data_IF_691203345481
#
_entry.id   IF_691203345481
#
_cell.length_a   1.000
_cell.length_b   1.000
_cell.length_c   1.000
_cell.angle_alpha   90.00
_cell.angle_beta   90.00
_cell.angle_gamma   90.00
#
_symmetry.space_group_name_H-M   'P 1'
#
loop_
_entity.id
_entity.type
_entity.pdbx_description
1 polymer ?
#
# COMPACT_ATOMS: atom_id res chain seq x y z
N UNK A 1 9.13 16.11 40.53
CA UNK A 1 9.81 14.79 40.30
C UNK A 1 9.06 13.67 39.49
N UNK A 2 8.76 14.15 38.16
CA UNK A 2 7.67 13.18 37.38
C UNK A 2 8.44 11.96 36.86
N UNK A 3 8.36 10.73 37.74
CA UNK A 3 7.97 9.23 37.04
C UNK A 3 7.91 9.46 35.70
N UNK A 4 9.12 8.99 34.98
CA UNK A 4 8.82 8.15 33.41
C UNK A 4 8.61 7.08 33.20
N UNK A 5 6.98 6.45 33.31
CA UNK A 5 6.36 5.22 33.45
C UNK A 5 6.89 4.72 31.67
N UNK A 6 7.91 4.19 31.68
CA UNK A 6 8.20 3.70 30.28
C UNK A 6 7.07 2.21 30.27
N UNK A 7 6.26 2.37 29.52
CA UNK A 7 5.16 0.93 29.37
C UNK A 7 6.14 0.03 27.97
N UNK A 8 6.51 -0.55 28.64
CA UNK A 8 7.28 -1.59 27.58
C UNK A 8 5.97 -2.83 27.36
N UNK A 9 5.35 -2.58 25.98
CA UNK A 9 4.66 -3.12 25.74
C UNK A 9 5.36 -4.74 24.95
N UNK A 10 5.20 -6.24 26.18
CA UNK A 10 6.14 -6.66 25.38
C UNK A 10 4.77 -7.53 24.72
N UNK A 11 4.50 -7.38 23.35
CA UNK A 11 4.17 -8.53 22.13
C UNK A 11 4.91 -9.82 22.75
N UNK A 12 3.86 -10.56 23.57
CA UNK A 12 4.20 -12.14 23.56
C UNK A 12 3.26 -12.96 22.20
N UNK A 13 3.56 -12.39 20.84
CA UNK A 13 3.12 -13.71 20.53
C UNK A 13 2.84 -14.85 20.92
N UNK A 14 2.42 -15.56 21.14
CA UNK A 14 1.89 -16.55 21.64
C UNK A 14 2.63 -17.53 21.17
N UNK A 15 3.82 -17.71 20.54
CA UNK A 15 4.48 -19.28 19.77
C UNK A 15 4.38 -20.37 20.21
N UNK A 16 4.08 -20.24 21.61
CA UNK A 16 3.57 -22.06 21.79
C UNK A 16 2.98 -22.61 21.21
N UNK A 17 2.05 -22.26 20.81
CA UNK A 17 1.01 -22.96 20.14
C UNK A 17 1.08 -23.19 18.29
N UNK A 18 1.75 -22.38 17.88
CA UNK A 18 2.87 -22.48 16.80
C UNK A 18 3.65 -23.12 16.90
N UNK A 19 4.61 -23.27 17.90
CA UNK A 19 5.84 -24.21 18.26
C UNK A 19 4.86 -25.99 18.51
N UNK A 20 4.20 -25.73 19.61
CA UNK A 20 3.68 -26.80 19.53
C UNK A 20 2.71 -27.36 18.64
N UNK A 21 1.88 -26.95 17.61
CA UNK A 21 2.10 -27.45 16.36
C UNK A 21 2.80 -27.66 15.54
N UNK A 22 3.87 -27.09 14.86
CA UNK A 22 5.20 -27.56 14.60
C UNK A 22 5.99 -28.55 15.34
N UNK A 23 5.97 -28.66 16.45
CA UNK A 23 6.81 -30.27 17.76
C UNK A 23 5.66 -31.06 16.78
N UNK A 24 4.62 -30.83 17.14
CA UNK A 24 3.40 -31.85 16.73
C UNK A 24 3.40 -32.12 15.66
N UNK A 25 4.18 -32.00 14.62
CA UNK A 25 3.79 -31.91 13.31
C UNK A 25 5.20 -32.55 13.14
N UNK A 26 6.43 -32.25 13.29
CA UNK A 26 7.63 -32.89 13.48
C UNK A 26 7.64 -34.39 13.84
N UNK A 27 7.05 -34.52 14.79
CA UNK A 27 6.88 -36.00 16.58
C UNK A 27 5.62 -36.37 15.32
N UNK A 28 5.25 -36.51 14.68
CA UNK A 28 4.24 -37.06 13.82
C UNK A 28 4.98 -37.72 12.81
N UNK A 29 5.42 -36.85 11.67
CA UNK A 29 6.63 -37.01 10.77
C UNK A 29 7.48 -38.26 11.24
N UNK A 30 7.77 -37.98 12.12
CA UNK A 30 8.93 -39.02 12.92
C UNK A 30 8.61 -40.24 12.99
N UNK A 31 7.42 -40.34 14.02
CA UNK A 31 6.79 -41.62 14.50
C UNK A 31 5.68 -41.99 13.15
N UNK A 32 5.91 -41.65 12.10
CA UNK A 32 5.16 -42.11 10.53
C UNK A 32 6.47 -42.58 9.98
N UNK A 33 7.76 -41.86 10.15
CA UNK A 33 8.83 -42.38 9.28
C UNK A 33 9.70 -43.72 10.16
N UNK A 34 9.12 -43.83 11.78
CA UNK A 34 9.41 -45.03 12.31
C UNK A 34 8.52 -45.94 12.24
N UNK A 35 7.74 -45.99 11.89
CA UNK A 35 6.01 -46.98 11.75
C UNK A 35 6.34 -47.04 10.28
N UNK A 36 6.76 -46.96 9.43
CA UNK A 36 7.18 -46.84 8.07
C UNK A 36 8.01 -48.55 7.96
N UNK A 37 9.16 -48.35 8.87
CA UNK A 37 10.17 -49.50 8.57
C UNK A 37 9.49 -51.18 9.52
N UNK A 38 7.96 -50.73 9.97
CA UNK A 38 7.63 -52.19 10.52
C UNK A 38 6.44 -52.97 10.27
N UNK A 39 5.89 -52.22 9.06
CA UNK A 39 4.46 -52.26 8.32
C UNK A 39 4.04 -52.75 6.94
N UNK A 40 4.69 -53.55 6.17
CA UNK A 40 4.19 -53.34 4.84
C UNK A 40 2.74 -53.62 4.36
N UNK A 41 1.69 -52.96 5.19
CA UNK A 41 0.47 -53.44 4.75
C UNK A 41 -0.63 -52.06 5.30
N UNK A 42 -0.47 -50.90 5.97
CA UNK A 42 -1.49 -49.78 6.35
C UNK A 42 -0.84 -48.80 5.23
N UNK A 43 -0.42 -48.40 4.14
CA UNK A 43 0.09 -47.85 3.21
C UNK A 43 -1.30 -46.82 2.93
N UNK A 44 -2.40 -47.22 3.00
CA UNK A 44 -3.33 -45.98 2.21
C UNK A 44 -3.82 -45.19 3.02
N UNK A 45 -4.07 -44.92 4.17
CA UNK A 45 -4.58 -43.85 5.11
C UNK A 45 -3.50 -43.06 6.06
N UNK A 46 -1.88 -43.73 5.24
CA UNK A 46 -0.55 -42.28 6.17
C UNK A 46 -0.80 -41.69 4.43
N UNK A 47 -0.66 -42.08 3.45
CA UNK A 47 -0.44 -41.28 2.38
C UNK A 47 -1.41 -40.25 2.16
N UNK A 48 -2.97 -40.38 2.58
CA UNK A 48 -3.61 -38.83 2.43
C UNK A 48 -3.43 -38.27 3.04
N UNK A 49 -2.64 -38.28 4.48
CA UNK A 49 -2.31 -37.28 5.48
C UNK A 49 -1.18 -36.73 5.20
N UNK A 50 0.19 -37.25 4.64
CA UNK A 50 1.35 -36.62 3.69
C UNK A 50 0.95 -36.07 2.93
N UNK A 51 -0.06 -36.66 1.78
CA UNK A 51 0.00 -35.56 0.43
C UNK A 51 -0.79 -34.48 0.83
N UNK A 52 -2.18 -34.67 1.54
CA UNK A 52 -2.51 -33.20 1.81
C UNK A 52 -1.59 -32.52 2.82
N UNK A 53 -0.40 -32.80 3.42
CA UNK A 53 0.30 -31.83 4.04
C UNK A 53 1.02 -31.52 3.01
N UNK A 54 1.96 -32.10 1.91
CA UNK A 54 2.81 -32.21 1.14
C UNK A 54 1.72 -31.14 -0.18
N UNK A 55 0.74 -30.77 -0.72
CA UNK A 55 -0.71 -30.45 -1.14
C UNK A 55 -0.66 -28.96 -0.45
N UNK A 56 -0.23 -28.80 0.98
CA UNK A 56 -0.95 -27.60 1.74
C UNK A 56 0.37 -26.67 1.34
N UNK A 57 1.24 -27.56 1.62
CA UNK A 57 3.13 -26.66 1.43
C UNK A 57 3.25 -26.19 -0.24
N UNK A 58 2.79 -27.09 -0.84
CA UNK A 58 2.97 -26.51 -2.41
C UNK A 58 2.24 -25.65 -2.56
N UNK A 59 0.85 -25.63 -2.36
CA UNK A 59 0.01 -24.72 -2.28
C UNK A 59 -0.13 -22.93 -1.90
N UNK A 60 0.64 -23.51 -0.70
CA UNK A 60 1.37 -21.82 -0.05
C UNK A 60 2.94 -22.13 -0.82
N UNK A 61 3.57 -22.50 -1.34
CA UNK A 61 4.45 -21.94 -2.24
C UNK A 61 4.22 -21.36 -3.25
N UNK A 62 3.29 -21.83 -3.87
CA UNK A 62 2.90 -21.38 -5.08
C UNK A 62 2.03 -20.09 -5.31
N UNK A 63 1.46 -19.87 -3.73
CA UNK A 63 0.79 -18.56 -3.87
C UNK A 63 2.13 -17.63 -2.94
N UNK A 64 2.57 -17.94 -2.47
CA UNK A 64 4.22 -17.33 -1.89
C UNK A 64 4.80 -16.25 -3.03
N UNK A 65 5.22 -17.27 -3.98
CA UNK A 65 5.67 -17.14 -5.40
C UNK A 65 4.81 -16.24 -6.16
N UNK A 66 3.53 -16.25 -6.25
CA UNK A 66 2.65 -15.65 -7.27
C UNK A 66 2.43 -13.74 -6.40
N UNK A 67 2.39 -14.07 -5.17
CA UNK A 67 2.04 -12.42 -4.16
C UNK A 67 3.77 -12.00 -4.46
N UNK A 68 4.86 -12.58 -4.92
CA UNK A 68 6.27 -12.00 -4.76
C UNK A 68 6.17 -11.45 -6.01
N UNK A 69 5.64 -12.08 -7.15
CA UNK A 69 5.63 -11.67 -8.66
C UNK A 69 4.89 -10.69 -8.61
N UNK A 70 3.36 -10.81 -8.25
CA UNK A 70 2.69 -9.43 -8.58
C UNK A 70 3.20 -8.34 -7.85
N UNK A 71 3.45 -8.41 -6.30
CA UNK A 71 4.18 -7.21 -5.88
C UNK A 71 5.78 -6.89 -6.48
N UNK A 72 6.49 -7.83 -6.90
CA UNK A 72 7.52 -7.33 -8.20
C UNK A 72 7.02 -6.38 -9.52
N UNK A 73 6.11 -6.77 -9.79
CA UNK A 73 5.54 -5.90 -10.96
C UNK A 73 4.99 -4.54 -10.15
N UNK A 74 4.19 -4.37 -8.70
CA UNK A 74 3.79 -3.02 -8.72
C UNK A 74 5.35 -2.32 -8.07
N UNK A 75 6.37 -3.00 -7.98
CA UNK A 75 7.75 -2.18 -7.54
C UNK A 75 8.45 -1.42 -8.97
N UNK A 76 8.33 -2.29 -9.62
CA UNK A 76 8.90 -1.91 -11.07
C UNK A 76 7.85 -0.85 -11.54
N UNK A 77 6.63 -0.43 -11.40
CA UNK A 77 5.66 0.73 -11.62
C UNK A 77 5.93 1.72 -10.86
N UNK A 78 6.53 1.39 -9.41
CA UNK A 78 6.97 2.37 -8.70
C UNK A 78 8.52 2.74 -9.47
N UNK A 79 9.20 2.33 -9.18
CA UNK A 79 10.37 2.60 -9.94
C UNK A 79 10.37 3.21 -11.31
N UNK A 80 9.05 3.36 -12.22
CA UNK A 80 8.65 3.73 -13.25
C UNK A 80 8.50 5.22 -13.23
N UNK A 81 7.62 5.50 -11.91
CA UNK A 81 6.96 7.04 -11.97
C UNK A 81 8.36 7.76 -10.63
N UNK A 82 8.90 7.05 -10.14
CA UNK A 82 9.71 7.67 -9.04
C UNK A 82 11.28 8.18 -9.48
N UNK A 83 11.41 7.23 -10.11
CA UNK A 83 12.94 7.05 -11.23
C UNK A 83 13.91 6.07 -10.36
N UNK A 84 13.42 5.85 -9.46
CA UNK A 84 14.52 5.10 -8.48
C UNK A 84 15.29 4.26 -9.06
N UNK A 85 16.64 4.63 -8.35
CA UNK A 85 18.04 3.73 -8.79
C UNK A 85 17.60 2.51 -7.91
N UNK A 86 18.21 1.35 -8.32
CA UNK A 86 18.32 -0.06 -8.17
C UNK A 86 18.01 0.02 -6.49
N UNK A 87 18.73 0.58 -6.29
CA UNK A 87 19.31 0.40 -3.96
C UNK A 87 18.50 1.18 -3.96
N UNK A 88 17.96 2.46 -4.10
CA UNK A 88 16.66 2.82 -3.66
C UNK A 88 15.44 1.90 -3.84
N UNK A 89 15.06 1.67 -4.75
CA UNK A 89 14.13 0.77 -5.50
C UNK A 89 14.17 -0.65 -3.91
N UNK A 90 14.97 -1.17 -3.87
CA UNK A 90 15.38 -2.15 -3.05
C UNK A 90 14.74 -1.46 -1.38
N UNK A 91 15.08 -0.11 -1.46
CA UNK A 91 14.54 0.72 0.19
C UNK A 91 12.95 1.03 0.25
N UNK A 92 12.93 1.11 -0.70
CA UNK A 92 11.41 1.23 -0.91
C UNK A 92 10.88 0.35 -1.22
N UNK A 93 11.13 -1.01 -1.68
CA UNK A 93 10.74 -2.40 -1.16
C UNK A 93 10.44 -2.87 -0.02
N UNK A 94 11.57 -2.58 0.31
CA UNK A 94 11.58 -2.83 2.21
C UNK A 94 10.67 -2.23 3.06
N UNK A 95 10.39 -0.88 2.68
CA UNK A 95 9.53 0.28 3.12
C UNK A 95 8.16 -0.32 3.21
N UNK A 96 8.05 -0.88 2.04
CA UNK A 96 6.21 -1.52 1.53
C UNK A 96 5.97 -2.86 2.23
N UNK A 97 6.81 -3.11 2.92
CA UNK A 97 6.71 -5.04 2.92
C UNK A 97 6.87 -4.67 4.91
N UNK A 98 7.87 -3.87 5.16
CA UNK A 98 7.83 -3.12 6.32
C UNK A 98 6.35 -2.65 7.06
N UNK A 99 6.31 -2.00 6.29
CA UNK A 99 4.53 -1.18 6.11
C UNK A 99 3.75 -2.21 6.88
N UNK A 100 3.82 -3.21 5.50
CA UNK A 100 2.45 -4.10 5.33
C UNK A 100 2.49 -5.16 6.74
N UNK A 101 4.02 -5.32 7.48
CA UNK A 101 3.79 -5.86 8.61
C UNK A 101 3.68 -5.64 9.91
N UNK A 102 3.82 -4.13 9.98
CA UNK A 102 3.40 -3.06 11.32
C UNK A 102 1.87 -2.27 11.00
N UNK A 103 1.58 -2.45 10.14
CA UNK A 103 -0.03 -1.43 10.16
C UNK A 103 -0.75 -2.35 9.57
N UNK A 104 -2.22 -2.14 9.29
CA UNK A 104 -3.15 -2.13 9.22
C UNK A 104 -3.46 -2.50 7.51
N UNK A 105 -2.58 -2.20 6.95
CA UNK A 105 -2.55 -1.80 5.32
C UNK A 105 -1.09 -3.06 4.97
N UNK A 106 -1.61 -3.82 3.73
CA UNK A 106 -0.86 -4.97 3.36
C UNK A 106 0.48 -4.27 2.06
N UNK A 107 1.19 -4.94 2.28
CA UNK A 107 2.33 -4.54 1.38
C UNK A 107 2.52 -3.81 -0.46
N UNK A 108 1.63 -4.84 -0.53
CA UNK A 108 0.72 -3.82 -1.49
C UNK A 108 0.34 -2.61 -2.01
N UNK A 109 -0.79 -2.00 -0.52
CA UNK A 109 -1.26 -1.27 -0.85
C UNK A 109 -0.37 -0.08 -0.10
N UNK A 110 0.88 -0.73 0.31
CA UNK A 110 1.98 0.65 0.95
C UNK A 110 2.85 0.84 -0.31
N UNK A 111 2.86 0.08 -1.15
CA UNK A 111 3.67 0.17 -2.40
C UNK A 111 2.82 1.17 -3.06
N UNK A 112 1.29 0.81 -3.59
CA UNK A 112 0.82 1.33 -4.42
C UNK A 112 0.49 3.22 -3.76
N UNK A 113 0.99 3.27 -2.36
CA UNK A 113 0.76 4.69 -1.79
C UNK A 113 2.41 5.29 -1.90
N UNK A 114 3.25 4.27 -2.37
CA UNK A 114 4.64 4.93 -2.77
C UNK A 114 4.63 5.61 -4.32
N UNK A 115 3.97 4.51 -4.94
CA UNK A 115 3.65 4.59 -6.15
C UNK A 115 2.98 6.26 -6.42
N UNK A 116 1.52 6.42 -5.74
CA UNK A 116 1.29 7.82 -5.81
C UNK A 116 2.48 9.09 -5.55
N UNK A 117 2.41 8.95 -4.28
CA UNK A 117 3.29 9.50 -3.88
C UNK A 117 4.93 9.97 -4.68
N UNK A 118 5.34 9.06 -5.62
CA UNK A 118 6.19 9.30 -6.39
C UNK A 118 5.55 9.87 -7.77
N UNK A 119 4.32 10.06 -8.28
CA UNK A 119 3.33 10.40 -9.57
C UNK A 119 3.01 11.80 -8.98
N UNK A 120 2.99 11.87 -7.63
CA UNK A 120 2.90 13.40 -7.03
C UNK A 120 3.88 14.57 -7.05
N UNK A 121 5.63 13.45 -7.34
CA UNK A 121 6.75 14.32 -7.20
C UNK A 121 7.60 14.22 -6.35
N UNK A 122 7.32 13.16 -5.33
CA UNK A 122 8.06 12.87 -3.77
C UNK A 122 9.48 12.47 -4.31
N UNK A 123 10.22 12.56 -3.94
CA UNK A 123 11.61 12.71 -3.73
C UNK A 123 11.47 10.77 -3.33
N UNK A 124 12.14 9.96 -3.38
CA UNK A 124 12.85 8.51 -2.58
C UNK A 124 12.85 8.99 -1.07
N UNK A 125 13.62 10.00 -1.29
CA UNK A 125 14.08 10.04 0.30
C UNK A 125 13.16 10.65 0.73
N UNK A 126 11.98 11.46 0.68
CA UNK A 126 11.10 12.33 1.04
C UNK A 126 9.91 11.16 1.62
N UNK A 127 9.99 10.36 0.68
CA UNK A 127 9.04 9.16 0.57
C UNK A 127 9.43 8.62 2.18
N UNK A 128 10.45 7.89 2.19
CA UNK A 128 11.36 6.93 2.87
C UNK A 128 11.22 7.61 4.36
N UNK A 129 11.47 8.92 4.57
CA UNK A 129 11.96 10.15 5.26
C UNK A 129 10.39 10.12 6.32
N UNK A 130 9.09 9.88 5.89
CA UNK A 130 8.01 9.98 6.72
C UNK A 130 6.97 10.38 5.70
N UNK A 131 6.81 10.25 3.95
CA UNK A 131 6.00 10.27 3.21
C UNK A 131 4.74 9.00 3.17
N UNK A 132 5.88 7.61 3.12
CA UNK A 132 4.79 6.41 3.34
C UNK A 132 3.89 6.54 4.97
N UNK A 133 4.72 6.72 6.02
CA UNK A 133 4.10 6.55 7.00
C UNK A 133 2.99 8.03 7.24
N UNK A 134 3.26 9.08 7.03
CA UNK A 134 2.41 10.03 7.25
C UNK A 134 1.15 9.67 6.44
N UNK A 135 1.04 9.34 5.12
CA UNK A 135 -0.16 8.83 4.28
C UNK A 135 -0.46 7.93 4.93
N UNK A 136 -0.25 6.44 5.50
CA UNK A 136 -0.64 5.62 6.33
C UNK A 136 -1.40 5.67 7.66
N UNK A 137 -1.06 6.67 7.98
CA UNK A 137 -1.33 7.07 9.08
C UNK A 137 -2.73 8.22 8.59
N UNK A 138 -2.10 8.87 7.81
CA UNK A 138 -3.86 9.91 7.29
C UNK A 138 -4.88 8.76 6.71
N UNK A 139 -4.64 7.97 6.05
CA UNK A 139 -5.08 7.20 5.72
C UNK A 139 -6.02 6.31 6.41
N UNK A 140 -5.41 6.04 7.76
CA UNK A 140 -5.76 5.22 9.28
C UNK A 140 -6.59 5.99 9.93
N UNK A 141 -6.18 6.96 9.95
CA UNK A 141 -6.88 8.23 10.95
C UNK A 141 -8.44 8.60 10.75
N UNK A 142 -8.83 8.47 9.67
CA UNK A 142 -10.17 8.34 8.77
C UNK A 142 -11.31 7.29 8.07
N UNK A 143 -10.34 6.27 7.87
CA UNK A 143 -10.75 4.77 7.47
C UNK A 143 -10.76 5.12 5.69
N UNK A 144 -9.97 6.31 5.04
CA UNK A 144 -9.69 6.25 3.74
C UNK A 144 -8.66 5.10 2.90
N UNK A 145 -9.28 5.66 1.54
CA UNK A 145 -7.72 4.44 0.87
C UNK A 145 -6.68 5.44 0.95
N UNK A 146 -5.54 4.35 0.95
CA UNK A 146 -4.24 5.26 1.26
C UNK A 146 -3.79 6.23 -0.01
N UNK A 147 -4.09 5.53 -1.09
CA UNK A 147 -4.16 6.51 -2.36
C UNK A 147 -4.55 7.94 -2.28
N UNK A 148 -5.85 7.71 -1.83
CA UNK A 148 -6.32 9.52 -1.69
C UNK A 148 -5.82 10.32 -0.73
N UNK A 149 -5.39 9.11 0.10
CA UNK A 149 -4.45 10.21 1.48
C UNK A 149 -3.27 10.77 0.81
N UNK A 150 -2.60 9.84 0.42
CA UNK A 150 -1.38 9.84 -0.43
C UNK A 150 -1.38 11.26 -1.43
N UNK A 151 -2.87 11.24 -2.16
CA UNK A 151 -2.54 12.32 -3.02
C UNK A 151 -2.93 13.66 -2.57
N UNK A 152 -3.56 13.80 -1.51
CA UNK A 152 -3.87 15.21 -0.65
C UNK A 152 -2.75 15.38 0.09
N UNK A 153 -2.10 15.01 0.59
CA UNK A 153 -0.88 15.00 1.42
C UNK A 153 -0.14 15.77 0.49
N UNK A 154 0.16 15.17 -0.61
CA UNK A 154 0.93 15.34 -1.88
C UNK A 154 0.62 16.91 -2.17
N UNK A 155 -0.81 16.66 -2.63
CA UNK A 155 -1.34 18.11 -2.93
C UNK A 155 -0.40 19.30 -2.21
N UNK A 156 -1.03 19.14 -0.49
CA UNK A 156 -0.65 20.21 0.16
C UNK A 156 0.85 20.18 0.37
N UNK A 157 1.67 19.27 0.38
CA UNK A 157 2.92 19.90 0.32
C UNK A 157 3.50 20.64 -0.72
N UNK A 158 3.20 20.50 -2.15
CA UNK A 158 3.27 21.15 -3.55
C UNK A 158 2.54 22.82 -3.14
N UNK A 159 1.55 22.40 -2.86
CA UNK A 159 0.79 23.94 -2.53
C UNK A 159 1.47 24.92 -1.63
N UNK A 160 1.75 24.55 -0.71
CA UNK A 160 2.41 25.02 0.56
C UNK A 160 3.84 25.05 0.25
N UNK A 161 4.64 24.51 -1.07
CA UNK A 161 6.23 24.38 -0.91
C UNK A 161 6.77 23.41 0.00
N UNK A 162 6.23 22.79 0.92
CA UNK A 162 6.77 21.90 1.75
C UNK A 162 7.49 21.08 1.04
N UNK A 163 8.85 20.65 1.59
CA UNK A 163 9.70 19.37 1.91
C UNK A 163 8.36 17.91 1.78
N UNK A 164 9.05 16.93 1.40
CA UNK A 164 8.57 15.81 1.99
C UNK A 164 9.10 15.18 3.22
N UNK A 165 9.57 15.95 3.59
CA UNK A 165 10.39 15.97 5.32
C UNK A 165 8.89 16.06 6.43
N UNK A 166 7.91 17.12 6.03
CA UNK A 166 7.09 17.55 6.57
C UNK A 166 5.85 16.95 6.21
N UNK A 167 6.29 15.81 5.34
CA UNK A 167 4.52 15.16 5.16
C UNK A 167 3.97 14.72 6.50
N UNK A 168 4.36 14.19 7.32
CA UNK A 168 3.80 13.44 8.55
C UNK A 168 3.24 14.86 9.59
N UNK A 169 3.90 16.06 9.08
CA UNK A 169 3.15 17.50 9.90
C UNK A 169 1.95 17.32 9.10
N UNK A 170 1.54 17.27 7.72
CA UNK A 170 0.34 17.74 6.73
C UNK A 170 -0.48 16.73 7.23
N UNK A 171 0.13 15.41 7.11
CA UNK A 171 -0.38 14.89 7.77
C UNK A 171 -1.48 14.26 8.92
N UNK A 172 -0.93 15.13 10.00
CA UNK A 172 -1.28 15.23 11.40
C UNK A 172 -2.19 16.78 11.15
N UNK A 173 -1.85 17.84 10.15
CA UNK A 173 -2.77 18.72 10.26
C UNK A 173 -4.17 18.51 9.50
N UNK A 174 -3.67 17.70 8.21
CA UNK A 174 -4.71 17.39 8.19
C UNK A 174 -6.32 16.44 8.72
N UNK A 175 -5.86 15.16 9.22
CA UNK A 175 -5.98 14.44 10.85
C UNK A 175 -6.87 15.01 11.71
N UNK A 176 -6.09 16.09 11.73
CA UNK A 176 -6.45 17.08 13.38
C UNK A 176 -7.81 18.01 12.71
N UNK A 177 -7.73 18.39 11.20
CA UNK A 177 -8.67 19.31 10.84
C UNK A 177 -9.98 18.47 10.66
N UNK A 178 -9.93 17.24 10.72
CA UNK A 178 -11.06 16.28 10.53
C UNK A 178 -11.60 15.78 11.72
N UNK A 179 -10.68 15.35 12.62
CA UNK A 179 -10.94 14.49 13.55
C UNK A 179 -11.85 15.73 14.87
N UNK A 180 -11.29 17.45 14.92
CA UNK A 180 -11.70 17.88 16.08
C UNK A 180 -12.51 18.88 15.18
N UNK A 181 -13.58 19.08 13.79
CA UNK A 181 -14.06 20.01 13.27
C UNK A 181 -14.95 18.94 12.51
N UNK A 182 -15.88 19.18 12.20
CA UNK A 182 -17.38 18.57 11.01
C UNK A 182 -16.57 18.58 9.72
N UNK A 183 -16.55 17.21 9.59
CA UNK A 183 -16.30 16.59 7.78
C UNK A 183 -15.04 15.75 8.06
N UNK A 184 -14.37 15.13 7.13
CA UNK A 184 -13.28 13.88 7.10
C UNK A 184 -12.28 14.57 6.14
N UNK A 185 -11.23 13.73 6.21
CA UNK A 185 -9.64 14.01 5.59
C UNK A 185 -10.16 14.72 4.11
N UNK A 186 -11.17 14.18 3.08
CA UNK A 186 -11.27 14.51 1.97
C UNK A 186 -12.23 15.88 2.05
N UNK A 187 -12.86 15.69 2.99
CA UNK A 187 -13.50 17.52 2.97
C UNK A 187 -12.40 18.62 2.89
N UNK A 188 -11.54 18.03 3.96
CA UNK A 188 -10.36 19.44 4.22
C UNK A 188 -9.54 19.00 2.84
N UNK A 189 -9.11 18.10 2.44
CA UNK A 189 -8.29 17.78 0.79
C UNK A 189 -8.86 18.58 -0.06
N UNK A 190 -9.94 18.61 -0.02
CA UNK A 190 -10.82 19.44 -1.34
C UNK A 190 -10.45 21.03 -1.13
N UNK A 191 -10.99 21.38 0.10
CA UNK A 191 -11.07 22.65 0.73
C UNK A 191 -9.66 23.35 -0.13
N UNK A 192 -8.50 22.40 0.34
CA UNK A 192 -7.09 23.05 0.18
C UNK A 192 -6.61 23.25 -1.29
N UNK A 193 -7.38 21.94 -1.57
CA UNK A 193 -7.45 22.12 -3.63
C UNK A 193 -8.00 23.06 -3.86
N UNK A 194 -9.04 23.75 -3.31
CA UNK A 194 -9.62 25.35 -3.81
C UNK A 194 -8.49 26.57 -3.12
N UNK A 195 -8.21 26.54 -1.96
CA UNK A 195 -7.98 27.46 -1.46
C UNK A 195 -6.29 27.75 -1.04
N UNK A 196 -5.07 26.45 -1.18
CA UNK A 196 -4.04 26.31 -0.35
C UNK A 196 -2.92 27.05 -1.52
N UNK A 197 -2.67 27.34 -2.81
CA UNK A 197 -2.19 28.01 -3.24
C UNK A 197 -2.72 29.36 -3.21
N UNK A 198 -3.82 29.96 -3.03
CA UNK A 198 -3.91 30.99 -3.00
C UNK A 198 -3.42 31.75 -1.29
N UNK A 199 -3.77 30.80 -0.49
CA UNK A 199 -3.25 30.71 0.99
C UNK A 199 -2.01 31.13 1.64
N UNK A 200 -1.19 29.98 0.42
CA UNK A 200 -0.02 30.08 0.63
C UNK A 200 1.03 31.36 -0.01
N UNK A 201 0.26 32.03 -1.20
CA UNK A 201 0.47 33.42 -1.95
C UNK A 201 0.71 34.54 -0.50
N UNK A 202 -0.47 34.22 0.13
CA UNK A 202 -0.35 35.35 1.39
C UNK A 202 0.40 34.87 2.34
N UNK A 203 1.08 33.55 2.38
CA UNK A 203 1.98 33.85 3.27
C UNK A 203 1.14 32.58 4.55
N UNK A 204 0.01 32.50 4.40
CA UNK A 204 -0.41 31.71 5.71
C UNK A 204 0.00 30.49 5.52
N UNK A 205 0.55 29.69 6.67
CA UNK A 205 0.92 28.49 6.85
C UNK A 205 -0.19 27.31 6.65
N UNK A 206 0.45 26.11 6.05
CA UNK A 206 -0.75 24.79 6.34
C UNK A 206 -1.58 25.12 7.22
N UNK A 207 -1.56 24.85 8.40
CA UNK A 207 -1.92 24.73 9.89
C UNK A 207 -2.85 26.58 9.97
N UNK A 208 -2.34 27.29 9.64
CA UNK A 208 -3.48 28.35 9.77
C UNK A 208 -4.42 28.07 8.63
N UNK A 209 -4.16 27.99 7.56
CA UNK A 209 -5.26 27.67 6.48
C UNK A 209 -6.13 26.56 6.99
N UNK A 210 -5.96 25.40 7.15
CA UNK A 210 -6.41 24.26 7.66
C UNK A 210 -7.56 24.79 9.09
N UNK A 211 -6.60 25.67 10.19
CA UNK A 211 -7.44 26.26 11.18
C UNK A 211 -8.56 27.10 10.87
N UNK A 212 -8.41 27.82 9.49
CA UNK A 212 -9.43 28.62 9.07
C UNK A 212 -9.97 27.98 8.50
N UNK A 213 -10.30 26.85 7.90
CA UNK A 213 -10.98 25.74 7.01
C UNK A 213 -11.95 25.01 8.23
N UNK A 214 -11.49 24.48 9.67
CA UNK A 214 -11.92 23.99 10.41
C UNK A 214 -12.96 24.82 11.30
N UNK A 215 -12.70 26.07 11.49
CA UNK A 215 -13.69 27.22 11.96
C UNK A 215 -15.01 27.11 11.19
N UNK A 216 -14.33 27.59 10.04
CA UNK A 216 -15.71 26.82 8.36
C UNK A 216 -16.60 25.82 8.43
N UNK A 217 -15.69 24.88 8.92
CA UNK A 217 -16.86 23.45 9.08
C UNK A 217 -17.17 23.09 10.33
N UNK A 218 -16.73 23.85 11.45
CA UNK A 218 -17.68 24.10 12.81
C UNK A 218 -18.74 24.52 12.44
N UNK A 219 -18.74 25.55 11.41
CA UNK A 219 -20.47 26.65 11.48
C UNK A 219 -20.96 25.59 10.33
N UNK A 220 -20.79 24.75 9.79
CA UNK A 220 -21.34 24.27 8.60
C UNK A 220 -21.04 23.83 7.55
N UNK A 221 -19.98 24.84 7.00
CA UNK A 221 -19.44 24.82 5.67
C UNK A 221 -18.27 23.98 5.16
N UNK A 222 -17.94 22.87 4.90
CA UNK A 222 -17.06 22.00 4.32
C UNK A 222 -16.54 21.80 3.11
N UNK A 223 -15.56 21.19 2.92
CA UNK A 223 -15.08 20.11 1.87
C UNK A 223 -15.05 21.84 0.55
N UNK A 224 -15.15 21.20 -0.69
CA UNK A 224 -14.83 22.88 -1.62
C UNK A 224 -15.13 23.93 -1.20
N UNK A 225 -16.74 23.41 -0.37
CA UNK A 225 -17.47 25.11 -0.70
C UNK A 225 -16.79 25.98 0.32
N UNK A 226 -15.94 25.34 1.54
CA UNK A 226 -15.15 26.22 2.22
C UNK A 226 -13.71 27.02 1.81
N UNK A 227 -13.10 26.12 1.07
CA UNK A 227 -12.22 26.28 0.09
C UNK A 227 -12.53 27.16 -0.46
N UNK A 228 -13.34 27.26 -1.51
CA UNK A 228 -13.82 28.39 -2.36
C UNK A 228 -14.17 29.73 -1.83
N UNK A 229 -14.80 29.86 -0.19
CA UNK A 229 -14.82 31.06 0.01
C UNK A 229 -13.98 31.11 0.37
N UNK A 230 -12.83 30.70 1.35
CA UNK A 230 -11.50 31.04 1.78
C UNK A 230 -10.96 31.95 0.54
N UNK A 231 -10.71 31.25 -0.59
CA UNK A 231 -10.25 31.48 -2.00
C UNK A 231 -10.80 32.99 -2.23
N UNK A 232 -11.71 33.25 -2.39
CA UNK A 232 -12.70 34.06 -2.75
C UNK A 232 -12.45 35.20 -1.84
N UNK A 233 -12.22 34.94 -0.73
CA UNK A 233 -12.12 36.29 0.58
C UNK A 233 -10.73 36.44 0.74
N UNK A 234 -9.89 35.65 0.08
CA UNK A 234 -8.32 36.32 -0.11
C UNK A 234 -8.13 37.34 -1.15
N UNK A 235 -8.73 36.35 -2.32
CA UNK A 235 -8.59 37.32 -3.93
C UNK A 235 -9.01 38.78 -3.67
N UNK A 236 -10.40 38.86 -2.97
CA UNK A 236 -10.68 40.34 -2.72
C UNK A 236 -9.81 41.46 -1.66
N UNK A 237 -9.38 40.45 -1.18
CA UNK A 237 -8.27 41.54 -0.29
C UNK A 237 -7.04 41.45 -0.55
N UNK A 238 -6.76 40.54 -1.93
CA UNK A 238 -5.90 41.05 -2.57
C UNK A 238 -5.98 42.34 -3.70
N UNK A 239 -7.22 41.97 -4.13
CA UNK A 239 -7.26 43.52 -5.18
C UNK A 239 -9.02 43.98 -4.66
N UNK A 240 -8.69 44.58 -3.45
CA UNK A 240 -10.16 45.19 -3.41
C UNK A 240 -10.80 46.38 -4.45
N UNK A 241 -12.34 46.27 -4.50
CA UNK A 241 -12.71 47.30 -5.32
C UNK A 241 -12.85 48.77 -4.07
N UNK A 242 -12.79 49.50 -5.62
CA UNK A 242 -12.85 50.89 -4.91
C UNK A 242 -13.85 51.02 -3.41
N UNK A 243 -15.06 50.66 -3.72
CA UNK A 243 -15.67 50.59 -2.69
C UNK A 243 -15.51 49.58 -1.47
N UNK A 244 -14.83 48.61 -1.57
CA UNK A 244 -14.18 48.02 -0.62
C UNK A 244 -13.58 48.15 -0.22
N UNK A 245 -12.36 48.62 -0.67
CA UNK A 245 -11.06 49.77 0.23
C UNK A 245 -11.60 51.02 0.91
N UNK A 246 -12.58 51.79 0.66
CA UNK A 246 -13.01 52.94 0.96
C UNK A 246 -13.81 52.73 2.05
N UNK A 247 -14.79 51.39 2.36
CA UNK A 247 -15.02 50.53 3.54
C UNK A 247 -13.95 50.23 4.76
N UNK A 248 -13.37 49.23 3.84
CA UNK A 248 -12.14 48.60 4.61
C UNK A 248 -11.65 50.29 5.39
N UNK A 249 -11.13 51.03 4.76
CA UNK A 249 -10.46 52.33 5.43
C UNK A 249 -11.06 52.92 5.98
N UNK A 250 -12.69 53.17 6.08
CA UNK A 250 -13.69 53.68 7.22
C UNK A 250 -13.88 52.85 8.26
N UNK A 251 -13.84 51.67 8.22
CA UNK A 251 -13.85 50.83 8.73
C UNK A 251 -12.50 50.23 10.18
N UNK A 252 -11.42 50.81 9.62
CA UNK A 252 -9.87 50.68 10.39
C UNK A 252 -9.52 49.65 9.97
N UNK A 253 -10.00 49.11 9.35
CA UNK A 253 -9.52 47.46 8.71
C UNK A 253 -8.40 47.53 7.64
N UNK A 254 -7.38 46.43 7.85
CA UNK A 254 -6.34 46.79 7.29
C UNK A 254 -5.97 44.94 6.60
N UNK A 255 -6.28 43.91 5.08
CA UNK A 255 -4.92 43.33 5.80
C UNK A 255 -3.92 42.89 5.26
N UNK A 256 -3.17 44.00 5.10
CA UNK A 256 -1.73 44.43 5.19
C UNK A 256 -0.73 45.10 6.08
N UNK A 257 0.09 44.92 6.66
CA UNK A 257 0.58 45.55 7.52
C UNK A 257 1.56 46.70 6.61
N UNK A 258 2.38 47.82 7.54
CA UNK A 258 3.24 48.85 6.73
C UNK A 258 4.31 48.63 5.67
N UNK A 259 4.59 46.91 5.79
CA UNK A 259 5.25 46.37 4.71
C UNK A 259 5.04 45.90 3.60
N UNK A 260 3.67 45.86 3.34
CA UNK A 260 3.02 45.17 2.41
C UNK A 260 2.96 43.61 2.74
N UNK A 261 3.60 43.04 3.78
CA UNK A 261 3.02 41.43 4.12
C UNK A 261 1.20 41.46 4.75
N UNK A 262 0.66 40.30 4.41
CA UNK A 262 -0.20 40.01 4.97
C UNK A 262 -0.60 39.91 6.36
N UNK A 263 -1.48 40.41 7.12
CA UNK A 263 -1.42 40.42 9.10
C UNK A 263 -1.76 39.58 9.60
N UNK A 264 -1.68 38.01 8.69
CA UNK A 264 -2.33 36.89 9.15
C UNK A 264 -3.95 36.74 9.14
N UNK A 265 -4.28 35.92 9.16
CA UNK A 265 -5.53 35.51 9.48
C UNK A 265 -6.42 35.39 10.52
N UNK A 266 -5.71 35.40 11.48
CA UNK A 266 -5.82 35.84 13.11
C UNK A 266 -6.42 36.98 13.49
N UNK A 267 -4.97 37.99 13.27
CA UNK A 267 -4.81 39.43 13.33
C UNK A 267 -6.14 39.84 12.28
N UNK A 268 -6.72 39.29 11.33
CA UNK A 268 -7.65 39.82 9.80
C UNK A 268 -9.08 39.92 10.66
N UNK A 269 -9.08 38.64 11.44
CA UNK A 269 -10.37 38.50 12.23
C UNK A 269 -10.38 39.10 13.82
N UNK A 270 -9.60 39.62 13.88
CA UNK A 270 -9.28 40.18 15.23
C UNK A 270 -9.70 41.84 14.96
N UNK A 271 -9.21 42.07 14.03
CA UNK A 271 -9.49 43.57 13.27
C UNK A 271 -11.14 43.96 12.90
N UNK A 272 -11.84 42.68 11.87
CA UNK A 272 -13.13 42.55 11.91
C UNK A 272 -14.02 42.44 13.15
N UNK A 273 -13.63 41.79 14.11
CA UNK A 273 -14.40 41.87 15.15
C UNK A 273 -14.60 43.08 15.61
N UNK A 274 -13.30 44.31 15.93
CA UNK A 274 -13.26 45.19 16.85
C UNK A 274 -13.67 46.21 15.88
N UNK A 275 -13.93 46.57 14.43
CA UNK A 275 -14.26 47.42 13.38
C UNK A 275 -16.19 47.15 13.68
N UNK A 276 -16.49 45.76 13.58
CA UNK A 276 -18.32 45.08 13.48
C UNK A 276 -18.32 45.40 14.81
N UNK A 277 -18.29 45.47 15.71
CA UNK A 277 -18.61 45.33 17.17
C UNK A 277 -20.07 46.32 17.37
N UNK A 278 -19.74 47.45 16.82
CA UNK A 278 -20.68 48.25 16.97
C UNK A 278 -21.73 48.41 15.61
N UNK A 279 -21.75 47.66 14.85
CA UNK A 279 -22.76 47.79 13.95
C UNK A 279 -24.32 46.65 14.17
N UNK A 280 -25.42 47.11 13.41
CA UNK A 280 -26.36 46.10 13.57
C UNK A 280 -26.04 45.21 12.51
N UNK A 281 -26.35 44.04 13.22
CA UNK A 281 -26.47 43.10 11.53
C UNK A 281 -26.76 43.08 10.14
N UNK A 282 -27.63 44.05 9.85
CA UNK A 282 -27.52 44.57 8.50
C UNK A 282 -26.62 45.38 8.33
N UNK A 283 -26.01 46.57 8.98
CA UNK A 283 -24.70 46.87 8.54
C UNK A 283 -23.55 46.14 8.53
N UNK A 284 -23.61 45.01 9.19
CA UNK A 284 -22.01 44.60 9.31
C UNK A 284 -22.28 43.31 7.87
N UNK A 285 -23.56 42.60 8.07
CA UNK A 285 -23.55 42.24 6.38
C UNK A 285 -23.59 42.96 5.11
N UNK A 286 -24.13 44.27 5.09
CA UNK A 286 -23.72 44.94 4.19
C UNK A 286 -22.23 45.14 3.83
N UNK A 287 -21.24 45.29 4.96
CA UNK A 287 -20.03 46.19 4.81
C UNK A 287 -19.42 44.40 4.72
N UNK A 288 -19.87 43.42 5.29
CA UNK A 288 -19.17 42.17 4.60
C UNK A 288 -19.61 42.29 3.06
N UNK A 289 -20.53 42.14 2.83
CA UNK A 289 -21.28 42.38 1.32
C UNK A 289 -20.29 43.18 0.54
N UNK A 290 -19.72 44.71 0.89
CA UNK A 290 -19.25 45.05 -0.16
C UNK A 290 -17.56 45.01 -0.05
N UNK A 291 -17.33 44.12 1.32
CA UNK A 291 -15.35 44.01 0.98
C UNK A 291 -15.27 42.46 0.41
N UNK A 292 -16.01 41.63 0.90
CA UNK A 292 -15.58 40.00 0.32
C UNK A 292 -16.66 39.75 -0.94
N UNK A 293 -18.05 40.07 -1.06
CA UNK A 293 -18.57 40.11 -2.44
C UNK A 293 -19.47 39.22 -1.28
N UNK A 294 -21.06 38.60 -2.11
CA UNK A 294 -22.23 38.19 -1.32
C UNK A 294 -21.89 36.41 -1.48
N UNK A 295 -20.52 35.92 -2.00
CA UNK A 295 -20.63 34.92 -1.56
C UNK A 295 -19.55 34.03 -0.70
N UNK A 296 -18.83 34.97 0.25
CA UNK A 296 -17.75 35.30 1.16
C UNK A 296 -18.28 35.48 2.37
N UNK A 297 -19.39 36.64 2.87
CA UNK A 297 -20.13 36.99 3.88
C UNK A 297 -20.59 35.96 4.67
N UNK A 298 -20.67 34.82 4.99
CA UNK A 298 -20.45 33.32 5.68
C UNK A 298 -19.77 33.22 6.24
N UNK A 299 -18.49 33.00 5.95
CA UNK A 299 -17.05 32.94 5.82
C UNK A 299 -16.54 34.30 6.56
N UNK A 300 -16.71 35.80 6.11
CA UNK A 300 -16.42 36.97 7.07
C UNK A 300 -17.63 37.01 8.52
N UNK A 301 -18.27 36.35 8.41
CA UNK A 301 -19.54 36.48 9.69
C UNK A 301 -18.57 35.50 10.69
N UNK A 302 -18.06 34.23 10.23
CA UNK A 302 -17.25 33.25 11.03
C UNK A 302 -16.14 33.88 11.50
N UNK A 303 -15.94 34.52 10.50
CA UNK A 303 -14.42 35.31 11.64
C UNK A 303 -14.64 35.90 12.27
N UNK A 304 -15.26 36.97 11.98
CA UNK A 304 -15.91 37.78 13.05
C UNK A 304 -16.47 37.52 14.24
N UNK A 305 -17.39 36.27 13.93
CA UNK A 305 -17.97 35.71 15.64
C UNK A 305 -16.26 35.23 15.96
N UNK A 306 -15.90 34.31 15.87
CA UNK A 306 -14.48 33.74 16.25
C UNK A 306 -13.67 34.65 17.04
N UNK A 307 -13.49 35.82 16.22
CA UNK A 307 -11.93 36.44 16.33
C UNK A 307 -10.77 36.27 16.61
N UNK A 308 -9.87 37.15 16.55
CA UNK A 308 -8.73 36.61 16.99
C UNK A 308 -7.95 35.38 17.83
N UNK A 309 -9.03 35.51 18.62
CA UNK A 309 -8.58 34.37 19.67
C UNK A 309 -9.21 32.88 19.14
N UNK A 310 -10.62 33.10 18.68
CA UNK A 310 -11.06 31.30 18.09
C UNK A 310 -10.09 31.52 16.47
N UNK A 311 -10.00 31.93 15.92
CA UNK A 311 -8.99 31.79 14.90
C UNK A 311 -7.60 31.16 15.22
N UNK A 312 -6.97 31.93 15.90
CA UNK A 312 -5.55 31.34 17.06
C UNK A 312 -5.52 29.34 17.73
N UNK A 313 -7.08 29.65 18.40
CA UNK A 313 -7.12 28.45 18.42
C UNK A 313 -7.26 27.25 17.87
N UNK A 314 -7.83 27.93 16.94
CA UNK A 314 -8.05 26.46 15.66
C UNK A 314 -6.81 26.43 14.88
N UNK A 315 -6.17 27.26 15.19
CA UNK A 315 -4.64 27.05 14.10
C UNK A 315 -3.79 25.65 15.13
N UNK A 316 -3.99 26.45 16.35
CA UNK A 316 -3.39 25.80 17.34
C UNK A 316 -3.52 24.31 17.68
N UNK A 317 -4.77 23.76 17.23
CA UNK A 317 -5.53 22.77 17.40
C UNK A 317 -5.10 21.62 16.38
N UNK A 318 -5.20 22.28 15.20
CA UNK A 318 -4.35 21.46 14.41
C UNK A 318 -3.19 21.62 13.92
N UNK A 319 -2.85 22.00 14.82
CA UNK A 319 -1.11 21.91 14.95
C UNK A 319 -0.56 20.82 16.09
N UNK A 320 -1.23 19.50 16.35
CA UNK A 320 -0.78 19.16 16.84
C UNK A 320 0.25 17.88 16.80
N UNK A 321 1.49 17.53 16.89
CA UNK A 321 2.21 16.77 16.04
C UNK A 321 2.32 15.08 16.79
N UNK A 322 1.90 14.09 15.68
CA UNK A 322 1.44 12.75 16.15
C UNK A 322 0.05 12.46 16.22
N UNK A 323 -0.55 13.67 15.80
CA UNK A 323 -2.32 13.26 15.71
C UNK A 323 -2.58 12.34 14.86
N UNK A 324 -2.48 12.07 13.57
CA UNK A 324 -2.64 10.95 12.82
C UNK A 324 -2.39 10.19 13.04
N UNK A 325 -1.59 9.72 13.64
CA UNK A 325 -1.11 8.25 14.21
C UNK A 325 -1.58 8.05 15.90
N UNK A 326 -2.09 8.96 16.27
CA UNK A 326 -2.75 8.39 17.89
C UNK A 326 -4.17 8.03 17.35
N UNK A 327 -4.93 8.72 16.30
CA UNK A 327 -6.20 8.38 15.98
C UNK A 327 -6.27 7.28 14.89
N UNK A 328 -5.18 7.17 13.93
CA UNK A 328 -4.63 5.84 13.52
C UNK A 328 -5.06 4.67 14.37
N UNK A 329 -3.90 4.64 15.40
CA UNK A 329 -3.79 3.62 16.29
C UNK A 329 -5.62 3.61 17.04
N UNK A 330 -5.81 4.44 17.78
CA UNK A 330 -7.24 4.49 18.18
C UNK A 330 -8.44 3.76 17.80
N UNK A 331 -8.52 4.19 15.89
CA UNK A 331 -9.76 3.16 15.20
C UNK A 331 -9.06 1.92 15.19
N UNK A 332 -7.70 1.56 15.18
CA UNK A 332 -7.37 0.46 14.81
C UNK A 332 -7.47 -0.45 15.90
N UNK A 333 -7.63 -0.35 17.19
CA UNK A 333 -7.53 -0.92 18.85
C UNK A 333 -9.15 -1.80 18.41
N UNK A 334 -9.29 -2.83 17.87
CA UNK A 334 -9.63 -3.51 17.49
C UNK A 334 -9.97 -5.25 17.17
N UNK A 335 -10.95 -5.67 16.79
CA UNK A 335 -10.79 -7.46 16.21
C UNK A 335 -10.29 -6.74 14.53
N UNK A 336 -11.53 -6.41 14.22
CA UNK A 336 -11.25 -5.92 13.20
C UNK A 336 -9.69 -5.16 12.29
N UNK A 337 -9.13 -4.72 13.29
CA UNK A 337 -7.34 -4.09 13.30
C UNK A 337 -6.79 -5.24 13.50
N UNK A 338 -7.07 -6.26 14.13
CA UNK A 338 -5.95 -7.27 14.84
C UNK A 338 -5.97 -8.09 13.59
N UNK A 339 -7.07 -7.98 12.87
CA UNK A 339 -7.40 -9.13 11.47
C UNK A 339 -6.68 -8.42 10.22
N UNK A 340 -7.09 -7.55 9.99
CA UNK A 340 -6.12 -6.88 9.17
C UNK A 340 -4.68 -6.56 9.71
N UNK A 341 -4.14 -6.50 10.33
CA UNK A 341 -2.33 -6.27 10.61
C UNK A 341 -1.99 -7.70 10.55
N UNK A 342 -2.72 -8.81 10.94
CA UNK A 342 -2.53 -10.44 10.66
C UNK A 342 -2.40 -10.91 9.08
N UNK A 343 -3.08 -10.05 8.24
CA UNK A 343 -3.34 -10.40 7.03
C UNK A 343 -2.24 -9.50 6.21
N UNK A 344 -1.94 -8.26 6.31
CA UNK A 344 -0.85 -7.55 5.86
C UNK A 344 0.56 -8.35 6.35
N UNK A 345 0.82 -8.99 7.48
CA UNK A 345 1.76 -9.53 8.09
C UNK A 345 2.27 -11.24 7.50
N UNK A 346 0.75 -11.59 7.01
CA UNK A 346 0.89 -12.60 6.58
C UNK A 346 1.32 -12.42 4.54
N UNK A 347 0.77 -11.25 3.99
CA UNK A 347 1.24 -11.24 2.68
C UNK A 347 2.38 -10.78 2.85
N UNK A 348 3.21 -10.15 3.97
CA UNK A 348 4.72 -9.29 3.59
C UNK A 348 4.96 -10.93 4.42
N UNK A 349 5.08 -11.74 5.01
CA UNK A 349 5.96 -13.15 5.09
C UNK A 349 6.33 -13.84 3.80
N UNK A 350 4.73 -13.61 2.84
CA UNK A 350 4.51 -14.59 1.49
C UNK A 350 5.20 -13.86 0.86
N UNK A 351 5.25 -12.36 0.27
CA UNK A 351 6.43 -11.96 -0.21
C UNK A 351 7.73 -12.31 -0.14
N UNK A 352 8.71 -12.03 1.18
CA UNK A 352 9.47 -12.27 1.36
C UNK A 352 9.96 -13.94 1.35
N UNK A 353 9.13 -15.00 1.40
CA UNK A 353 9.54 -16.33 1.15
C UNK A 353 9.71 -16.29 -0.22
N UNK A 354 7.99 -15.77 -0.93
CA UNK A 354 8.51 -15.91 -2.90
C UNK A 354 9.41 -15.04 -3.68
N UNK A 355 9.89 -14.16 -2.74
CA UNK A 355 11.77 -13.34 -3.05
C UNK A 355 12.73 -14.32 -3.37
N UNK A 356 12.65 -14.96 -2.42
CA UNK A 356 14.03 -16.20 -2.48
C UNK A 356 13.87 -17.26 -3.12
N UNK A 357 12.94 -17.65 -3.74
CA UNK A 357 12.30 -18.21 -4.93
C UNK A 357 12.67 -17.46 -6.01
N UNK A 358 12.53 -16.41 -6.32
CA UNK A 358 12.05 -15.64 -7.32
C UNK A 358 13.33 -15.45 -8.33
N UNK A 359 14.46 -15.17 -7.69
CA UNK A 359 15.77 -15.38 -8.44
C UNK A 359 16.70 -17.08 -9.71
N UNK A 360 15.91 -18.03 -8.31
CA UNK A 360 16.13 -18.91 -9.28
C UNK A 360 14.92 -19.76 -10.38
N UNK A 361 13.48 -19.21 -9.99
CA UNK A 361 12.46 -19.14 -11.10
C UNK A 361 12.94 -18.58 -12.14
N UNK A 362 13.00 -17.07 -12.24
CA UNK A 362 13.80 -16.67 -13.30
C UNK A 362 14.60 -16.90 -13.97
N UNK A 363 15.83 -17.57 -13.79
CA UNK A 363 16.86 -18.55 -14.12
C UNK A 363 16.09 -19.15 -15.34
N UNK A 364 15.07 -20.20 -14.10
CA UNK A 364 14.78 -21.09 -15.05
C UNK A 364 13.30 -20.63 -15.98
N UNK A 365 12.60 -19.73 -15.99
CA UNK A 365 11.99 -19.53 -16.80
C UNK A 365 12.68 -19.35 -18.39
N UNK A 366 13.71 -17.95 -18.07
CA UNK A 366 14.60 -17.37 -18.77
C UNK A 366 15.23 -18.93 -19.60
N UNK A 367 15.73 -19.37 -19.05
CA UNK A 367 16.66 -20.76 -19.81
C UNK A 367 15.47 -21.80 -20.59
N UNK A 368 14.13 -21.97 -20.02
CA UNK A 368 12.90 -22.34 -21.03
C UNK A 368 12.75 -21.65 -21.79
N UNK A 369 12.68 -19.96 -22.02
CA UNK A 369 12.26 -19.49 -23.26
C UNK A 369 13.83 -19.78 -24.16
N UNK A 370 14.98 -19.87 -23.79
CA UNK A 370 15.96 -19.75 -24.56
C UNK A 370 15.98 -21.21 -25.67
N UNK A 371 15.34 -22.40 -24.88
CA UNK A 371 15.08 -23.61 -25.42
C UNK A 371 14.17 -23.84 -26.48
N UNK A 372 13.09 -23.31 -26.06
CA UNK A 372 11.51 -23.07 -27.31
C UNK A 372 12.28 -21.93 -28.23
N UNK A 373 12.90 -21.11 -28.34
CA UNK A 373 13.31 -20.25 -29.33
C UNK A 373 14.71 -21.12 -30.13
N UNK A 374 15.47 -21.81 -29.05
CA UNK A 374 16.22 -22.65 -29.80
C UNK A 374 15.68 -23.99 -30.09
N UNK A 375 14.55 -24.47 -29.64
CA UNK A 375 13.88 -25.77 -30.60
C UNK A 375 13.30 -25.11 -31.96
N UNK A 376 12.39 -23.89 -31.66
CA UNK A 376 11.78 -23.56 -32.93
C UNK A 376 12.50 -22.64 -34.03
N UNK A 377 14.03 -22.79 -33.69
CA UNK A 377 14.88 -22.27 -34.81
C UNK A 377 15.84 -23.72 -35.78
N UNK A 378 14.98 -24.49 -34.99
CA UNK A 378 15.29 -26.20 -35.76
C UNK A 378 14.83 -26.13 -37.00
N UNK A 379 15.40 -26.85 -38.09
CA UNK A 379 14.30 -27.40 -39.10
C UNK A 379 13.45 -28.55 -38.96
N UNK A 380 12.06 -28.18 -39.35
CA UNK A 380 11.25 -29.39 -39.37
C UNK A 380 11.69 -30.52 -39.16
N UNK A 381 12.52 -30.87 -39.65
CA UNK A 381 12.85 -32.52 -39.47
C UNK A 381 13.95 -33.12 -38.42
N UNK A 382 14.46 -31.72 -38.23
CA UNK A 382 15.48 -32.12 -36.62
C UNK A 382 14.35 -32.06 -35.45
N UNK A 383 13.63 -30.97 -35.66
CA UNK A 383 12.25 -31.07 -34.23
C UNK A 383 11.56 -32.04 -34.49
N UNK A 384 10.98 -32.55 -35.30
CA UNK A 384 10.11 -34.49 -35.54
C UNK A 384 10.91 -35.41 -35.08
N UNK A 385 12.18 -35.16 -35.07
CA UNK A 385 13.38 -36.18 -34.58
C UNK A 385 13.43 -36.33 -33.33
N UNK A 386 13.89 -35.12 -32.69
CA UNK A 386 13.82 -34.99 -31.32
C UNK A 386 12.78 -35.07 -30.78
N UNK A 387 11.41 -34.83 -31.29
CA UNK A 387 10.35 -35.38 -30.70
C UNK A 387 10.09 -36.94 -30.62
N UNK A 388 10.50 -37.52 -31.46
CA UNK A 388 10.18 -39.37 -31.74
C UNK A 388 11.19 -39.69 -30.89
N UNK A 389 12.32 -38.73 -30.49
CA UNK A 389 13.19 -39.33 -29.54
C UNK A 389 12.96 -38.97 -28.39
N UNK A 390 12.51 -37.74 -27.66
CA UNK A 390 12.30 -37.96 -26.60
C UNK A 390 10.61 -38.60 -25.75
N UNK A 391 10.01 -39.25 -27.16
CA UNK A 391 8.75 -39.55 -26.94
C UNK A 391 9.61 -41.54 -26.59
N UNK A 392 10.41 -41.76 -27.50
CA UNK A 392 11.21 -43.09 -27.17
C UNK A 392 11.78 -43.18 -25.25
N UNK A 393 12.34 -42.05 -25.11
CA UNK A 393 13.53 -41.73 -23.53
C UNK A 393 12.23 -42.14 -22.77
N UNK A 394 10.74 -41.33 -22.88
CA UNK A 394 9.77 -41.94 -22.09
C UNK A 394 9.47 -42.59 -21.46
N UNK A 395 9.35 -43.44 -22.90
CA UNK A 395 8.67 -45.19 -22.84
C UNK A 395 9.67 -45.87 -22.22
N UNK A 396 10.95 -45.25 -22.64
CA UNK A 396 12.10 -46.61 -21.77
C UNK A 396 12.14 -45.97 -20.60
N UNK A 397 12.35 -45.11 -19.79
CA UNK A 397 12.70 -44.54 -18.73
C UNK A 397 11.44 -44.57 -18.13
N UNK A 398 9.89 -45.00 -18.42
CA UNK A 398 8.86 -45.75 -17.80
C UNK A 398 8.88 -47.22 -17.85
N UNK A 399 9.62 -48.16 -18.31
CA UNK A 399 9.94 -49.24 -18.47
C UNK A 399 11.32 -49.52 -17.66
N UNK A 400 12.09 -48.94 -17.32
CA UNK A 400 13.26 -48.82 -16.14
C UNK A 400 12.89 -48.78 -15.01
N UNK A 401 12.00 -47.81 -14.66
CA UNK A 401 11.10 -47.48 -13.71
C UNK A 401 10.53 -48.64 -13.10
N UNK A 402 9.52 -49.02 -14.03
CA UNK A 402 8.61 -50.15 -13.35
C UNK A 402 9.79 -51.92 -12.91
N UNK A 403 11.33 -51.70 -14.01
CA UNK A 403 12.10 -52.55 -13.81
C UNK A 403 12.77 -52.08 -12.41
N UNK A 404 12.69 -51.49 -12.00
CA UNK A 404 14.05 -51.02 -11.02
C UNK A 404 12.86 -51.17 -9.62
N UNK A 405 11.47 -51.15 -9.92
CA UNK A 405 10.76 -51.34 -8.86
C UNK A 405 10.91 -53.27 -8.39
N UNK A 406 11.46 -53.84 -9.04
CA UNK A 406 11.13 -55.23 -8.82
C UNK A 406 12.62 -55.57 -8.37
N UNK A 407 13.74 -54.67 -8.24
CA UNK A 407 14.91 -54.97 -7.59
C UNK A 407 15.55 -54.06 -6.82
N UNK A 408 15.62 -54.10 -5.26
CA UNK A 408 15.61 -53.83 -4.54
C UNK A 408 17.22 -52.70 -4.10
N UNK A 409 17.82 -52.40 -4.91
CA UNK A 409 19.29 -52.20 -5.21
C UNK A 409 19.72 -50.89 -5.98
N UNK A 410 18.84 -49.76 -6.37
CA UNK A 410 18.28 -48.64 -6.78
C UNK A 410 19.10 -47.80 -6.08
N UNK A 411 19.37 -47.70 -4.92
CA UNK A 411 19.54 -46.37 -4.30
C UNK A 411 20.90 -46.21 -4.11
N UNK A 412 22.35 -47.32 -4.22
CA UNK A 412 23.29 -47.78 -3.99
C UNK A 412 23.88 -46.99 -5.30
N UNK A 413 23.13 -46.82 -6.28
CA UNK A 413 23.99 -46.55 -7.71
C UNK A 413 23.32 -44.64 -7.96
N UNK A 414 22.71 -44.32 -7.14
CA UNK A 414 22.42 -42.73 -7.33
C UNK A 414 23.32 -42.52 -6.51
N UNK A 415 24.09 -42.46 -5.59
CA UNK A 415 24.95 -42.16 -4.55
C UNK A 415 26.30 -41.75 -5.08
N UNK A 416 26.42 -43.30 -6.29
CA UNK A 416 27.70 -43.03 -6.69
C UNK A 416 27.86 -42.75 -8.09
N UNK A 417 26.92 -42.00 -8.89
CA UNK A 417 27.10 -41.28 -10.02
C UNK A 417 26.56 -39.37 -9.64
N UNK A 418 28.14 -39.24 -9.29
CA UNK A 418 28.31 -37.27 -8.62
C UNK A 418 28.27 -36.52 -10.17
N UNK A 419 26.94 -36.93 -10.96
CA UNK A 419 26.10 -35.81 -12.06
C UNK A 419 24.82 -35.73 -10.74
N UNK A 420 25.28 -34.33 -10.49
CA UNK A 420 24.51 -32.82 -10.33
C UNK A 420 23.39 -33.14 -11.90
N UNK A 421 22.52 -34.25 -12.01
CA UNK A 421 21.26 -34.18 -13.59
C UNK A 421 20.91 -32.67 -13.15
N UNK A 422 21.33 -31.53 -13.71
CA UNK A 422 20.46 -30.15 -14.69
C UNK A 422 19.40 -30.44 -14.17
N UNK A 423 18.71 -29.94 -13.33
CA UNK A 423 17.65 -29.78 -12.89
C UNK A 423 16.56 -29.42 -14.71
N UNK A 424 17.18 -28.47 -15.65
CA UNK A 424 16.60 -28.39 -16.59
C UNK A 424 16.74 -29.53 -17.66
N UNK A 425 17.32 -30.31 -17.40
CA UNK A 425 17.33 -32.01 -18.07
C UNK A 425 16.22 -32.85 -17.28
N UNK A 426 15.78 -32.77 -16.14
CA UNK A 426 14.74 -33.61 -15.93
C UNK A 426 13.57 -32.86 -15.98
N UNK A 427 13.27 -31.54 -16.13
CA UNK A 427 12.22 -31.00 -17.28
C UNK A 427 12.39 -31.08 -18.35
N UNK A 428 13.03 -31.03 -19.12
CA UNK A 428 13.45 -31.12 -20.80
C UNK A 428 12.26 -32.75 -20.81
N UNK A 429 12.72 -33.71 -20.16
CA UNK A 429 12.13 -34.82 -20.32
C UNK A 429 11.00 -34.67 -19.47
N UNK A 430 10.78 -34.14 -18.92
CA UNK A 430 8.81 -34.00 -17.62
C UNK A 430 7.88 -33.48 -19.14
N UNK A 431 8.71 -32.21 -19.88
CA UNK A 431 7.62 -31.60 -21.01
C UNK A 431 7.93 -32.02 -21.96
N UNK A 432 8.86 -33.08 -22.71
CA UNK A 432 8.97 -33.76 -23.52
C UNK A 432 7.76 -34.83 -23.79
N UNK A 433 7.89 -35.47 -22.62
CA UNK A 433 6.67 -36.43 -21.90
C UNK A 433 5.19 -36.11 -22.02
N UNK A 434 4.95 -34.74 -21.53
CA UNK A 434 4.40 -34.19 -21.67
C UNK A 434 3.01 -33.92 -22.61
N UNK A 435 3.76 -33.03 -23.65
CA UNK A 435 3.46 -32.77 -24.90
C UNK A 435 3.14 -33.98 -25.83
N UNK A 436 4.30 -34.99 -25.67
CA UNK A 436 4.14 -36.41 -26.32
C UNK A 436 2.34 -36.83 -25.85
N UNK A 437 2.23 -37.07 -24.68
CA UNK A 437 1.14 -37.32 -23.83
C UNK A 437 -0.52 -36.47 -24.53
N UNK A 438 0.07 -35.24 -25.12
CA UNK A 438 -0.91 -34.44 -25.45
C UNK A 438 -1.13 -34.35 -27.24
N UNK A 439 -0.23 -34.82 -27.61
CA UNK A 439 -0.04 -35.09 -29.15
C UNK A 439 -0.83 -36.68 -29.66
N UNK A 440 -0.60 -37.56 -28.87
CA UNK A 440 -1.34 -38.82 -29.00
C UNK A 440 -2.78 -38.94 -28.14
N UNK A 441 -2.94 -38.27 -27.42
CA UNK A 441 -4.63 -37.73 -27.33
C UNK A 441 -5.24 -37.07 -28.39
N UNK A 442 -4.69 -36.19 -28.35
CA UNK A 442 -5.27 -35.04 -29.97
C UNK A 442 -5.76 -36.12 -31.23
N UNK A 443 -4.75 -36.94 -31.45
CA UNK A 443 -4.86 -38.45 -32.50
C UNK A 443 -5.78 -39.26 -32.04
N UNK A 444 -6.22 -39.20 -30.87
CA UNK A 444 -7.11 -40.24 -30.48
C UNK A 444 -8.92 -40.29 -31.13
N UNK A 445 -9.03 -38.67 -31.67
CA UNK A 445 -10.15 -38.36 -31.44
C UNK A 445 -11.14 -37.87 -30.50
N UNK A 446 -10.52 -38.43 -29.00
CA UNK A 446 -11.27 -37.94 -28.20
C UNK A 446 -11.55 -36.97 -27.99
N UNK A 447 -13.06 -36.44 -27.17
CA UNK A 447 -13.15 -34.73 -26.45
C UNK A 447 -12.39 -34.52 -25.36
N UNK A 448 -12.23 -33.36 -25.36
CA UNK A 448 -11.82 -32.91 -24.32
C UNK A 448 -11.80 -33.34 -22.59
N UNK A 449 -13.28 -33.44 -22.31
CA UNK A 449 -13.67 -34.06 -21.32
C UNK A 449 -12.71 -35.80 -21.10
N UNK A 450 -13.16 -36.96 -22.21
CA UNK A 450 -12.60 -37.94 -21.84
C UNK A 450 -11.05 -37.75 -21.76
N UNK A 451 -10.42 -36.75 -21.92
CA UNK A 451 -9.10 -36.25 -22.30
C UNK A 451 -8.70 -36.30 -20.84
N UNK A 452 -9.78 -35.43 -19.82
CA UNK A 452 -9.40 -35.14 -18.74
C UNK A 452 -9.38 -36.64 -17.64
N UNK A 453 -10.63 -36.67 -18.11
CA UNK A 453 -10.84 -38.48 -17.29
C UNK A 453 -9.31 -39.45 -17.25
N UNK A 454 -9.16 -39.22 -18.83
CA UNK A 454 -8.33 -40.61 -18.75
C UNK A 454 -6.46 -39.96 -18.06
N UNK A 455 -6.16 -38.63 -18.16
CA UNK A 455 -5.27 -38.00 -17.29
C UNK A 455 -5.34 -38.13 -15.97
N UNK A 456 -6.73 -38.05 -15.19
CA UNK A 456 -7.11 -38.24 -13.36
C UNK A 456 -6.56 -39.62 -13.95
N UNK A 457 -6.89 -40.73 -14.25
CA UNK A 457 -6.81 -42.28 -13.97
C UNK A 457 -5.62 -42.53 -14.08
N UNK A 458 -4.65 -42.05 -15.25
CA UNK A 458 -3.31 -42.01 -15.39
C UNK A 458 -2.19 -41.33 -13.95
N UNK A 459 -2.67 -40.58 -13.73
CA UNK A 459 -2.11 -39.98 -12.67
C UNK A 459 -2.66 -40.51 -11.12
N UNK A 460 -3.70 -41.58 -10.96
CA UNK A 460 -3.46 -42.15 -9.97
C UNK A 460 -3.37 -43.84 -9.77
N UNK A 461 -2.60 -43.87 -10.42
CA UNK A 461 -1.82 -45.67 -10.67
C UNK A 461 -0.37 -45.10 -10.85
#
# INVERSE_FOLDING_TARGET
MAENKNIVIRLMADTASYEAAMTRAGSTAKTVASGMENTGRKSALITSGLTAAGLAAAAFGVASIKMAADFDQQMSTVQANTGATGAELDQLRQAAIEAGASTVYSASESADAINDLGKAGMSVTDILSGGLTGALNLAASDGMAVGDAAEYMANALSMFHLSGSQASQVADTLAAGAGKAVGNVSDFGEALNNCGAQANSFGMSIQETTGVLSLFAQNGTIGAEAGTQLNSMLMKLAAPSNDAAATMKELGISAYDASGNFVGMANFAGQLQKAEKNLTQEQRNQANATIFGSYAIKAANYLYDAGEKGVRNWTKAVSESGYAAEQAAAKNNNLKGDLENLSGSMESLMISIGEGAQGPLRKLVQGLDTLVDSFASLPAGAQQTIIVMAALGGVLGGVHKAASNLNGSASTMANNIGLAIDPIQRMKSALASAQTAFQMFRASGMSAQEQMEAFGTSASR
#
